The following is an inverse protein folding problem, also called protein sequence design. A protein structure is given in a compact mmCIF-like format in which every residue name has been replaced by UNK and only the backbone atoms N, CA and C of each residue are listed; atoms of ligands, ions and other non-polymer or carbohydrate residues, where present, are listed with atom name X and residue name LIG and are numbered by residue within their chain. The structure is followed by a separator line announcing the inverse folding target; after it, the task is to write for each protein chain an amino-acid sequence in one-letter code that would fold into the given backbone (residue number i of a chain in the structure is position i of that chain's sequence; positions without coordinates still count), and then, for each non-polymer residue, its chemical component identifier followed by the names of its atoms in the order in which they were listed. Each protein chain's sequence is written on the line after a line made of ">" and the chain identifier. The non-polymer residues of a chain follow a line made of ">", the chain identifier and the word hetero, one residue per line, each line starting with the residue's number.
data_IF_780462154164
#
_entry.id   IF_780462154164
#
_cell.length_a   1.000
_cell.length_b   1.000
_cell.length_c   1.000
_cell.angle_alpha   90.00
_cell.angle_beta   90.00
_cell.angle_gamma   90.00
#
_symmetry.space_group_name_H-M   'P 1'
#
loop_
_entity.id
_entity.type
_entity.pdbx_description
1 polymer ?
#
# COMPACT_ATOMS: atom_id res chain seq x y z
N UNK A 1 46.23 -22.63 -0.37
CA UNK A 1 44.89 -22.23 0.21
C UNK A 1 44.20 -21.30 -1.01
N UNK A 2 43.18 -22.12 -1.69
CA UNK A 2 41.84 -21.99 -1.20
C UNK A 2 41.48 -21.06 -1.53
N UNK A 3 40.31 -20.55 -1.80
CA UNK A 3 38.52 -21.03 -2.91
C UNK A 3 38.40 -20.18 -3.75
N UNK A 4 38.06 -21.00 -4.88
CA UNK A 4 37.08 -20.46 -6.02
C UNK A 4 35.43 -20.53 -5.17
N UNK A 5 35.06 -19.49 -5.79
CA UNK A 5 33.53 -18.93 -5.05
C UNK A 5 33.15 -19.60 -6.69
N UNK A 6 32.14 -20.85 -6.65
CA UNK A 6 31.21 -20.75 -7.52
C UNK A 6 30.12 -20.27 -7.29
N UNK A 7 29.92 -19.50 -8.09
CA UNK A 7 28.17 -18.96 -8.62
C UNK A 7 27.54 -20.22 -8.93
N UNK A 8 26.37 -20.38 -7.98
CA UNK A 8 25.24 -21.51 -8.20
C UNK A 8 23.96 -20.88 -9.33
N UNK A 9 23.74 -20.77 -10.39
CA UNK A 9 22.70 -20.92 -11.43
C UNK A 9 21.40 -21.28 -11.00
N UNK A 10 20.40 -20.50 -10.25
CA UNK A 10 18.85 -21.60 -9.85
C UNK A 10 18.13 -21.38 -11.44
N UNK A 11 18.24 -22.76 -11.47
CA UNK A 11 17.32 -23.12 -12.89
C UNK A 11 15.36 -23.13 -11.98
N UNK A 12 15.01 -22.46 -13.34
CA UNK A 12 13.73 -22.17 -13.24
C UNK A 12 13.09 -23.63 -14.06
N UNK A 13 12.78 -24.44 -13.02
CA UNK A 13 12.08 -25.47 -13.95
C UNK A 13 10.69 -25.97 -12.91
N UNK A 14 9.61 -24.70 -13.20
CA UNK A 14 8.09 -25.88 -12.88
C UNK A 14 7.46 -25.67 -13.91
N UNK A 15 7.75 -26.88 -14.73
CA UNK A 15 6.55 -27.77 -15.60
C UNK A 15 5.49 -28.35 -14.48
N UNK A 16 4.41 -27.69 -15.52
CA UNK A 16 3.18 -28.28 -14.70
C UNK A 16 2.75 -29.16 -15.30
N UNK A 17 2.07 -30.50 -15.01
CA UNK A 17 1.28 -31.61 -15.80
C UNK A 17 -0.10 -31.38 -14.81
N UNK A 18 -1.05 -31.34 -15.72
CA UNK A 18 -2.29 -31.89 -15.98
C UNK A 18 -2.51 -32.93 -15.32
N UNK A 19 -3.95 -33.21 -14.82
CA UNK A 19 -4.75 -34.09 -15.01
C UNK A 19 -4.61 -35.29 -14.24
N UNK A 20 -5.81 -35.48 -12.93
CA UNK A 20 -6.15 -36.76 -12.75
C UNK A 20 -7.85 -37.16 -12.89
N UNK A 21 -8.02 -37.53 -14.09
CA UNK A 21 -9.21 -38.31 -14.66
C UNK A 21 -9.06 -39.68 -13.93
N UNK A 22 -10.00 -39.87 -12.96
CA UNK A 22 -10.44 -41.54 -12.70
C UNK A 22 -11.58 -41.38 -13.05
N UNK A 23 -12.50 -42.27 -13.91
CA UNK A 23 -13.63 -42.58 -13.63
C UNK A 23 -13.85 -44.32 -14.05
N UNK A 24 -14.77 -44.80 -13.16
CA UNK A 24 -15.42 -46.08 -13.57
C UNK A 24 -15.52 -46.85 -12.13
N UNK A 25 -16.73 -47.37 -12.50
CA UNK A 25 -17.42 -48.20 -11.72
C UNK A 25 -19.18 -48.39 -11.87
N UNK A 26 -19.05 -49.90 -12.41
CA UNK A 26 -20.31 -49.97 -13.33
C UNK A 26 -21.35 -50.10 -11.91
N UNK A 27 -22.69 -49.82 -12.69
CA UNK A 27 -23.93 -51.03 -11.74
C UNK A 27 -25.14 -50.84 -10.93
N UNK A 28 -26.06 -50.31 -11.33
CA UNK A 28 -27.39 -50.76 -10.97
C UNK A 28 -28.22 -50.60 -9.84
N UNK A 29 -29.12 -49.77 -9.53
CA UNK A 29 -30.38 -49.81 -8.61
C UNK A 29 -30.90 -48.79 -8.15
N UNK A 30 -32.21 -48.27 -8.10
CA UNK A 30 -33.03 -47.17 -6.62
C UNK A 30 -32.48 -46.33 -7.48
N UNK A 31 -33.69 -45.01 -7.81
CA UNK A 31 -33.80 -43.66 -7.85
C UNK A 31 -35.08 -43.44 -6.65
N UNK A 32 -34.62 -42.68 -5.47
CA UNK A 32 -35.35 -41.65 -5.24
C UNK A 32 -34.48 -40.75 -4.02
N UNK A 33 -33.47 -40.18 -4.41
CA UNK A 33 -32.53 -39.21 -3.26
C UNK A 33 -33.02 -38.12 -3.99
N UNK A 34 -33.78 -37.07 -3.31
CA UNK A 34 -34.40 -35.46 -3.12
C UNK A 34 -33.17 -35.12 -3.05
N UNK A 35 -32.05 -34.69 -4.37
CA UNK A 35 -31.12 -33.72 -4.62
C UNK A 35 -31.19 -32.53 -4.14
N UNK A 36 -31.39 -31.57 -2.93
CA UNK A 36 -30.78 -30.64 -2.04
C UNK A 36 -29.49 -30.52 -1.78
N UNK A 37 -28.78 -30.54 -2.87
CA UNK A 37 -27.07 -29.75 -2.72
C UNK A 37 -27.33 -28.19 -3.23
N UNK A 38 -27.44 -27.90 -1.53
CA UNK A 38 -27.19 -27.04 -1.13
C UNK A 38 -25.60 -27.51 -1.03
N UNK A 39 -25.06 -26.53 -1.87
CA UNK A 39 -23.78 -26.18 -1.74
C UNK A 39 -23.32 -25.31 -0.57
N UNK A 40 -23.21 -26.15 0.52
CA UNK A 40 -22.47 -25.23 1.42
C UNK A 40 -21.57 -24.68 1.18
N UNK A 41 -21.30 -23.18 1.22
CA UNK A 41 -20.37 -22.64 0.99
C UNK A 41 -19.87 -22.87 2.06
N UNK A 42 -18.98 -23.73 2.21
CA UNK A 42 -18.13 -24.20 3.19
C UNK A 42 -16.87 -23.05 3.03
N UNK A 43 -16.73 -22.11 3.83
CA UNK A 43 -16.51 -21.13 4.14
C UNK A 43 -14.76 -21.35 4.03
N UNK A 44 -13.44 -20.62 3.42
CA UNK A 44 -12.05 -21.21 3.74
C UNK A 44 -12.02 -21.26 4.89
N UNK A 45 -11.14 -21.62 5.38
CA UNK A 45 -10.29 -21.88 6.99
C UNK A 45 -8.96 -21.97 6.88
N UNK A 46 -8.28 -20.46 7.26
CA UNK A 46 -6.77 -20.72 7.57
C UNK A 46 -6.54 -21.84 8.03
N UNK A 47 -6.63 -22.26 9.55
CA UNK A 47 -6.55 -23.03 10.13
C UNK A 47 -6.17 -24.07 9.30
N UNK A 48 -7.09 -25.11 8.56
CA UNK A 48 -7.27 -25.84 7.62
C UNK A 48 -6.00 -26.10 6.72
N UNK A 49 -6.38 -24.86 5.90
CA UNK A 49 -5.13 -24.54 4.99
C UNK A 49 -3.46 -24.67 5.36
N UNK A 50 -3.47 -24.07 6.81
CA UNK A 50 -2.04 -24.46 7.14
C UNK A 50 -1.61 -25.34 7.33
N UNK A 51 -2.56 -26.29 8.28
CA UNK A 51 -2.38 -27.72 8.57
C UNK A 51 -1.67 -28.44 7.86
N UNK A 52 -2.51 -28.39 6.04
CA UNK A 52 -3.08 -29.73 4.86
C UNK A 52 -1.64 -28.82 4.12
N UNK A 53 -1.22 -27.85 4.13
CA UNK A 53 0.15 -27.48 3.06
C UNK A 53 1.29 -27.62 4.37
N UNK A 54 1.31 -27.65 5.72
CA UNK A 54 2.75 -27.52 6.17
C UNK A 54 2.92 -26.26 6.20
N UNK A 55 3.00 -25.13 5.86
CA UNK A 55 2.85 -23.58 6.19
C UNK A 55 2.93 -22.93 6.97
N UNK A 56 3.46 -21.85 7.40
CA UNK A 56 3.66 -21.11 8.89
C UNK A 56 2.90 -19.70 8.59
N UNK A 57 1.96 -19.24 9.17
CA UNK A 57 1.90 -17.91 9.19
C UNK A 57 2.80 -16.69 9.42
N UNK A 58 2.75 -15.66 8.52
CA UNK A 58 3.67 -14.83 8.78
C UNK A 58 4.02 -14.37 10.25
N UNK A 59 5.08 -14.12 10.91
CA UNK A 59 4.58 -13.70 12.42
C UNK A 59 4.33 -11.96 12.38
N UNK A 60 3.14 -11.99 13.51
CA UNK A 60 3.31 -10.21 13.14
C UNK A 60 3.98 -9.10 13.20
N UNK A 61 5.55 -10.29 13.78
CA UNK A 61 7.00 -8.91 14.19
C UNK A 61 7.47 -8.51 12.43
N UNK A 62 7.20 -9.39 11.79
CA UNK A 62 7.66 -9.72 10.44
C UNK A 62 7.06 -8.15 10.06
N UNK A 63 5.93 -7.75 10.10
CA UNK A 63 5.15 -6.85 10.03
C UNK A 63 6.12 -5.20 10.14
N UNK A 64 6.84 -4.65 10.54
CA UNK A 64 7.46 -3.54 11.16
C UNK A 64 6.82 -2.47 10.90
N UNK A 65 5.98 -2.08 9.53
CA UNK A 65 5.03 -1.10 9.51
C UNK A 65 3.92 -0.79 10.07
N UNK A 66 3.27 -1.68 11.01
CA UNK A 66 2.36 -1.76 11.90
C UNK A 66 2.57 -1.15 12.96
N UNK A 67 3.68 -1.83 13.44
CA UNK A 67 4.06 -1.01 15.01
C UNK A 67 4.54 0.29 14.86
N UNK A 68 5.01 0.37 13.44
CA UNK A 68 5.27 2.03 13.01
C UNK A 68 3.92 3.00 13.11
N UNK A 69 3.16 2.37 12.42
CA UNK A 69 1.76 3.24 12.62
C UNK A 69 1.16 3.07 13.95
N UNK A 70 1.46 2.58 14.59
CA UNK A 70 0.70 2.11 16.15
C UNK A 70 1.69 4.06 17.11
N UNK A 71 2.50 3.62 16.82
CA UNK A 71 3.68 5.13 17.53
C UNK A 71 3.14 6.22 17.40
N UNK A 72 3.00 6.39 15.61
CA UNK A 72 3.17 7.29 14.74
C UNK A 72 1.89 8.69 15.34
N UNK A 73 2.05 9.31 15.78
CA UNK A 73 0.87 10.48 16.03
C UNK A 73 0.34 11.50 14.89
N UNK A 74 0.13 11.26 13.80
CA UNK A 74 -0.71 11.43 13.04
C UNK A 74 -1.63 10.93 12.84
N UNK A 75 -2.53 12.08 12.27
CA UNK A 75 -3.75 12.50 12.22
C UNK A 75 -4.41 12.43 10.77
N UNK A 76 -5.55 12.05 10.36
CA UNK A 76 -6.52 13.01 8.92
C UNK A 76 -6.56 14.33 9.70
N UNK A 77 -6.30 15.06 8.67
CA UNK A 77 -6.71 16.12 8.72
C UNK A 77 -5.98 17.48 9.66
N UNK A 78 -4.61 16.78 9.60
CA UNK A 78 -3.93 17.77 10.81
C UNK A 78 -3.05 18.21 9.00
N UNK A 79 -1.97 19.37 9.10
CA UNK A 79 -1.19 19.94 8.35
C UNK A 79 0.23 19.93 8.52
N UNK A 80 0.70 19.76 7.71
CA UNK A 80 2.54 19.76 7.52
C UNK A 80 3.12 20.30 6.39
N UNK A 81 4.29 20.64 6.59
CA UNK A 81 5.67 20.79 5.30
C UNK A 81 6.11 19.69 4.93
N UNK A 82 6.17 19.42 3.27
CA UNK A 82 6.80 18.98 3.03
C UNK A 82 8.01 18.96 1.92
N UNK A 83 9.26 18.54 2.20
CA UNK A 83 10.24 19.01 0.84
C UNK A 83 9.83 18.84 -0.52
N UNK A 84 9.75 19.70 -1.51
CA UNK A 84 9.64 19.68 -2.92
C UNK A 84 10.55 18.65 -3.38
N UNK A 85 9.97 17.49 -4.38
CA UNK A 85 11.06 16.67 -4.65
C UNK A 85 12.11 17.31 -5.49
N UNK A 86 11.81 18.20 -6.39
CA UNK A 86 12.55 18.67 -7.50
C UNK A 86 13.45 20.08 -7.00
N UNK A 87 13.75 20.48 -5.43
CA UNK A 87 13.70 21.16 -5.07
C UNK A 87 14.02 21.43 -3.66
N UNK A 88 14.72 20.77 -2.68
CA UNK A 88 14.99 20.43 -1.87
C UNK A 88 15.07 21.34 -0.61
N UNK A 89 15.00 22.59 -0.65
CA UNK A 89 15.32 23.75 -0.44
C UNK A 89 14.24 24.34 -0.08
N UNK A 90 12.67 24.25 -0.77
CA UNK A 90 11.37 24.31 -0.68
C UNK A 90 10.97 23.42 0.00
N UNK A 91 9.01 23.84 0.04
CA UNK A 91 8.88 22.95 1.52
C UNK A 91 7.09 23.13 0.60
N UNK A 92 6.23 22.59 0.74
CA UNK A 92 5.14 22.61 0.76
C UNK A 92 4.34 22.14 1.63
N UNK A 93 3.25 23.11 1.84
CA UNK A 93 2.23 22.92 2.88
C UNK A 93 1.12 21.52 2.25
N UNK A 94 1.08 20.55 3.15
CA UNK A 94 0.17 19.44 2.71
C UNK A 94 -0.89 18.74 3.86
N UNK A 95 -1.92 18.49 3.58
CA UNK A 95 -3.00 17.87 4.44
C UNK A 95 -2.54 16.60 4.51
N UNK A 96 -3.00 15.72 5.46
CA UNK A 96 -2.74 14.37 5.60
C UNK A 96 -4.14 14.01 5.37
N UNK A 97 -4.53 13.13 4.47
CA UNK A 97 -5.86 12.48 3.92
C UNK A 97 -6.40 11.20 4.77
N UNK A 98 -4.99 10.34 4.42
CA UNK A 98 -5.47 9.22 5.36
C UNK A 98 -4.16 8.67 5.95
N UNK A 99 -3.84 7.84 7.12
CA UNK A 99 -2.80 7.16 7.16
C UNK A 99 -2.79 5.23 7.09
N UNK A 100 -1.84 5.05 7.16
CA UNK A 100 -1.55 3.42 6.64
C UNK A 100 -0.45 2.85 7.26
N UNK A 101 -0.03 2.41 7.95
CA UNK A 101 1.39 1.90 8.62
C UNK A 101 2.32 3.13 9.07
N UNK A 102 3.71 2.81 7.87
CA UNK A 102 4.58 4.15 7.83
C UNK A 102 4.12 4.86 6.49
N UNK A 103 3.20 5.37 5.80
CA UNK A 103 2.64 5.69 4.63
C UNK A 103 1.55 6.58 4.87
N UNK A 104 1.75 8.08 4.52
CA UNK A 104 0.82 8.68 4.81
C UNK A 104 0.32 9.44 3.35
N UNK A 105 -1.25 9.00 2.76
CA UNK A 105 -1.95 9.68 2.02
C UNK A 105 -1.80 11.60 2.01
N UNK A 106 -1.12 12.07 1.58
CA UNK A 106 -1.09 13.45 1.60
C UNK A 106 -1.75 14.22 0.47
N UNK A 107 -2.10 15.48 0.46
CA UNK A 107 -2.65 16.47 -0.87
C UNK A 107 -2.25 17.81 -0.27
N UNK A 108 -1.62 18.07 -1.13
CA UNK A 108 -0.94 19.53 -1.00
C UNK A 108 -2.12 20.65 -1.01
N UNK A 109 -1.71 21.91 -0.41
CA UNK A 109 -2.60 22.89 -0.37
C UNK A 109 -3.08 23.30 -1.35
N UNK A 110 -3.70 23.99 -2.16
CA UNK A 110 -4.46 24.40 -2.84
C UNK A 110 -5.11 23.76 -4.27
N UNK A 111 -5.18 22.16 -3.68
CA UNK A 111 -6.26 21.52 -4.34
C UNK A 111 -7.19 20.97 -4.01
N UNK A 112 -7.93 21.83 -3.23
CA UNK A 112 -9.28 21.47 -2.36
C UNK A 112 -9.80 19.77 -2.69
N UNK A 113 -10.84 19.82 -2.89
CA UNK A 113 -11.49 18.56 -2.98
C UNK A 113 -11.18 17.45 -3.98
N UNK A 114 -10.11 17.78 -5.18
CA UNK A 114 -9.24 16.82 -6.14
C UNK A 114 -8.37 15.88 -5.64
N UNK A 115 -9.21 14.24 -5.63
CA UNK A 115 -8.44 13.12 -5.24
C UNK A 115 -7.30 12.88 -6.06
N UNK A 116 -7.04 13.40 -7.13
CA UNK A 116 -5.99 12.87 -8.42
C UNK A 116 -4.84 13.67 -8.06
N UNK A 117 -4.73 14.32 -7.24
CA UNK A 117 -3.91 15.26 -6.60
C UNK A 117 -3.36 14.44 -5.21
N UNK A 118 -3.69 13.61 -4.74
CA UNK A 118 -3.36 13.01 -3.34
C UNK A 118 -2.19 11.96 -4.12
N UNK A 119 -1.23 12.26 -3.06
CA UNK A 119 -0.01 11.01 -3.66
C UNK A 119 0.29 10.41 -1.79
N UNK A 120 0.93 9.25 -1.91
CA UNK A 120 1.72 8.43 -0.96
C UNK A 120 2.94 8.77 -0.58
N UNK A 121 3.11 9.49 0.66
CA UNK A 121 4.67 9.55 1.76
C UNK A 121 4.97 9.03 2.72
N UNK A 122 6.19 8.18 2.25
CA UNK A 122 7.11 7.28 3.34
C UNK A 122 7.40 8.40 4.58
N UNK A 123 7.23 8.69 6.04
CA UNK A 123 7.40 9.32 7.06
C UNK A 123 9.27 8.89 7.54
N UNK A 124 9.78 7.80 6.87
CA UNK A 124 11.00 7.57 7.33
C UNK A 124 11.83 7.84 6.50
N UNK A 125 11.35 8.13 5.37
CA UNK A 125 12.24 8.43 3.87
C UNK A 125 12.25 10.07 3.85
N UNK A 126 10.85 10.80 3.56
CA UNK A 126 10.36 12.02 3.36
C UNK A 126 10.78 13.06 4.36
N UNK A 127 11.21 13.99 4.06
CA UNK A 127 11.70 15.30 4.95
C UNK A 127 10.46 16.14 5.44
N UNK A 128 9.41 15.75 6.56
CA UNK A 128 8.37 16.29 7.18
C UNK A 128 8.40 16.95 8.18
N UNK A 129 7.60 18.22 8.42
CA UNK A 129 8.14 19.11 9.23
C UNK A 129 6.88 20.06 10.06
N UNK A 130 6.41 19.54 11.38
CA UNK A 130 5.26 20.75 11.66
C UNK A 130 5.01 21.81 10.66
N UNK A 131 4.35 22.54 10.80
CA UNK A 131 3.59 23.72 10.06
C UNK A 131 4.56 24.83 11.55
N UNK A 132 4.92 25.56 10.18
CA UNK A 132 5.83 27.01 10.90
C UNK A 132 7.58 26.75 11.14
N UNK A 133 7.90 25.34 10.20
CA UNK A 133 9.37 24.87 10.54
C UNK A 133 9.95 26.07 9.80
N UNK A 134 9.31 26.13 8.17
CA UNK A 134 10.21 26.84 7.20
C UNK A 134 10.45 28.28 7.68
N UNK A 135 9.73 28.81 8.55
CA UNK A 135 10.20 30.23 9.43
C UNK A 135 11.05 29.88 10.09
N UNK A 136 11.48 28.90 11.09
CA UNK A 136 12.03 28.89 11.86
C UNK A 136 13.34 28.41 11.39
N UNK A 137 13.59 27.90 10.63
CA UNK A 137 14.67 27.46 9.61
C UNK A 137 15.87 28.31 8.49
N UNK A 138 14.59 29.02 8.37
CA UNK A 138 14.92 29.97 7.24
C UNK A 138 14.81 29.52 5.63
N UNK A 139 13.93 28.20 5.52
CA UNK A 139 13.70 27.22 4.05
C UNK A 139 12.48 28.29 3.71
N UNK A 140 12.06 28.24 2.61
CA UNK A 140 11.23 29.11 1.75
C UNK A 140 10.10 28.04 1.72
N UNK A 141 8.88 28.48 1.62
CA UNK A 141 7.49 27.93 1.81
C UNK A 141 6.99 28.03 0.11
N UNK A 142 7.29 27.24 -0.77
CA UNK A 142 7.06 27.58 -2.11
C UNK A 142 6.29 26.09 -2.65
N UNK A 143 4.49 26.50 -3.41
CA UNK A 143 4.38 25.35 -4.27
C UNK A 143 5.31 25.01 -5.30
N UNK A 144 4.99 23.61 -4.92
CA UNK A 144 6.30 23.00 -6.32
C UNK A 144 5.99 23.83 -7.51
N UNK A 145 6.17 23.40 -8.67
CA UNK A 145 6.09 23.97 -10.10
C UNK A 145 5.02 23.08 -10.93
N UNK A 146 4.37 22.14 -10.22
CA UNK A 146 3.19 21.68 -10.82
C UNK A 146 1.93 22.20 -10.57
N UNK A 147 2.24 23.05 -9.08
CA UNK A 147 0.53 23.73 -8.11
C UNK A 147 0.61 25.07 -8.67
N UNK A 148 1.94 25.66 -9.13
CA UNK A 148 1.74 27.36 -9.53
C UNK A 148 0.77 27.59 -10.66
N UNK A 149 0.68 26.86 -11.52
CA UNK A 149 0.00 27.11 -12.41
C UNK A 149 -1.51 26.95 -11.86
N UNK A 150 -1.82 25.36 -11.46
CA UNK A 150 -3.00 25.49 -10.62
C UNK A 150 -3.52 26.74 -9.61
N UNK A 151 -2.54 27.17 -9.02
CA UNK A 151 -3.07 28.40 -7.87
C UNK A 151 -3.43 29.17 -8.29
N UNK A 152 -2.43 29.61 -9.70
CA UNK A 152 -2.33 30.57 -10.91
C UNK A 152 -3.99 30.83 -11.52
N UNK A 153 -4.51 29.61 -11.78
CA UNK A 153 -5.57 29.73 -12.57
C UNK A 153 -7.08 29.84 -11.18
N UNK A 154 -6.65 29.02 -10.26
CA UNK A 154 -7.71 29.29 -9.01
C UNK A 154 -7.65 31.01 -8.65
N UNK A 155 -6.44 31.92 -8.50
CA UNK A 155 -6.78 32.89 -8.21
C UNK A 155 -7.37 33.76 -8.94
N UNK A 156 -7.36 33.54 -10.34
CA UNK A 156 -7.91 34.45 -11.84
C UNK A 156 -9.40 34.72 -11.96
N UNK A 157 -10.32 33.96 -10.91
CA UNK A 157 -11.91 34.41 -11.03
C UNK A 157 -12.28 35.09 -10.12
N UNK A 158 -11.33 36.70 -10.30
CA UNK A 158 -12.23 37.91 -9.65
C UNK A 158 -12.38 39.33 -10.83
N UNK A 159 -12.91 38.93 -11.80
CA UNK A 159 -13.35 39.85 -12.88
C UNK A 159 -14.73 39.88 -12.97
N UNK A 160 -15.40 40.33 -12.57
CA UNK A 160 -16.65 40.81 -13.27
C UNK A 160 -17.25 41.82 -11.97
#
# INVERSE_FOLDING_TARGET
>A
MESALSASSMQDTSSSPLEKRLGSAHGNGDLDSEEGSSLEETGFNWGEYLEETGASAAPHTSFKHVEISIQSNFQPGMKLEVANKNNPDTYWVATIITTCGQLLLLRYCGYGEDRRADFWCDVVIADLHPVGWCTQNNKVLMPPDAESDVLSLASGQHIS
#
